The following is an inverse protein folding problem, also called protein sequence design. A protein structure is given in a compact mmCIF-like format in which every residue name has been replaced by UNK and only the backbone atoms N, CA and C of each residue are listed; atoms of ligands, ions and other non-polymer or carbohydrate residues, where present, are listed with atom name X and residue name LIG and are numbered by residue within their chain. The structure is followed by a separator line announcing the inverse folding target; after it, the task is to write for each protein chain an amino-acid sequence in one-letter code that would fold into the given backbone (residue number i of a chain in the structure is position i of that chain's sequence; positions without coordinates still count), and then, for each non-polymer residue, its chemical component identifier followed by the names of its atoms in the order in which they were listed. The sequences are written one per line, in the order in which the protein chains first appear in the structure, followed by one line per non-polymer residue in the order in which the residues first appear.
data_IF_468789725278
#
_entry.id   IF_468789725278
#
_cell.length_a   1.000
_cell.length_b   1.000
_cell.length_c   1.000
_cell.angle_alpha   90.00
_cell.angle_beta   90.00
_cell.angle_gamma   90.00
#
_symmetry.space_group_name_H-M   'P 1'
#
loop_
_entity.id
_entity.type
_entity.pdbx_description
1 polymer ?
#
# COMPACT_ATOMS: atom_id res chain seq x y z
N UNK A 1 6.73 -2.20 12.35
CA UNK A 1 5.62 -1.45 13.27
C UNK A 1 4.76 -2.52 13.39
N UNK A 2 4.73 -2.70 14.55
CA UNK A 2 3.36 -3.38 15.39
C UNK A 2 2.18 -3.31 14.92
N UNK A 3 1.38 -4.88 15.04
CA UNK A 3 0.23 -4.91 14.69
C UNK A 3 -0.72 -3.75 15.00
N UNK A 4 -0.68 -3.55 16.11
CA UNK A 4 -1.66 -2.23 16.30
C UNK A 4 -2.17 -0.89 15.97
N UNK A 5 -0.30 -0.75 15.78
CA UNK A 5 -0.16 0.47 14.99
C UNK A 5 -0.62 -0.02 13.08
N UNK A 6 -0.48 -0.68 12.48
CA UNK A 6 -0.92 -0.95 11.72
C UNK A 6 -2.22 -0.96 11.54
N UNK A 7 -3.17 -1.48 12.21
CA UNK A 7 -4.86 -1.15 12.61
C UNK A 7 -5.02 0.18 13.00
N UNK A 8 -4.53 0.59 13.70
CA UNK A 8 -4.41 2.62 13.82
C UNK A 8 -3.89 3.25 12.49
N UNK A 9 -3.47 2.69 11.61
CA UNK A 9 -2.70 3.76 10.56
C UNK A 9 -3.62 3.29 9.72
N UNK A 10 -4.37 1.54 9.43
CA UNK A 10 -5.40 1.66 8.49
C UNK A 10 -6.65 2.47 8.57
N UNK A 11 -7.49 2.06 9.96
CA UNK A 11 -8.59 3.09 10.30
C UNK A 11 -8.13 4.53 10.06
N UNK A 12 -7.33 5.09 10.49
CA UNK A 12 -7.14 6.76 10.03
C UNK A 12 -7.04 7.03 8.91
N UNK A 13 -6.28 6.12 7.97
CA UNK A 13 -6.59 6.07 5.91
C UNK A 13 -7.31 5.75 5.46
N UNK A 14 -8.03 4.71 6.10
CA UNK A 14 -9.36 3.90 5.31
C UNK A 14 -9.96 4.40 3.90
N UNK A 15 -10.47 6.28 3.95
CA UNK A 15 -10.88 6.64 3.10
C UNK A 15 -9.63 6.66 1.80
N UNK A 16 -8.57 6.71 2.02
CA UNK A 16 -7.05 6.98 0.90
C UNK A 16 -7.14 5.77 0.16
N UNK A 17 -7.12 5.07 1.25
CA UNK A 17 -6.75 3.16 0.98
C UNK A 17 -7.83 2.82 0.07
N UNK A 18 -9.50 3.31 0.41
CA UNK A 18 -10.58 2.69 -0.47
C UNK A 18 -10.50 3.78 -1.89
N UNK A 19 -10.05 4.85 -1.90
CA UNK A 19 -9.91 5.71 -3.21
C UNK A 19 -8.52 5.20 -3.62
N UNK A 20 -7.45 5.01 -3.22
CA UNK A 20 -6.75 3.87 -4.01
C UNK A 20 -6.74 2.82 -4.65
N UNK A 21 -7.64 1.71 -3.87
CA UNK A 21 -7.70 0.87 -4.63
C UNK A 21 -8.81 0.98 -5.94
N UNK A 22 -9.91 1.91 -6.21
CA UNK A 22 -10.62 2.52 -6.98
C UNK A 22 -9.90 2.58 -7.94
N UNK A 23 -8.61 3.38 -7.81
CA UNK A 23 -7.67 3.77 -8.98
C UNK A 23 -6.83 2.76 -9.62
N UNK A 24 -6.48 1.25 -8.69
CA UNK A 24 -6.15 0.16 -8.91
C UNK A 24 -6.54 -0.75 -9.50
N UNK A 25 -8.30 -0.68 -9.59
CA UNK A 25 -9.17 -1.95 -9.71
C UNK A 25 -9.05 -2.29 -11.48
N UNK A 26 -8.24 -1.54 -12.26
CA UNK A 26 -8.78 -2.21 -13.89
C UNK A 26 -7.27 -2.57 -14.04
N UNK A 27 -5.54 -2.49 -13.21
CA UNK A 27 -4.64 -3.23 -12.88
C UNK A 27 -4.99 -4.83 -13.05
N UNK A 28 -3.97 -5.09 -13.93
CA UNK A 28 -3.56 -6.30 -14.14
C UNK A 28 -2.77 -6.86 -12.98
N UNK A 29 -2.42 -8.32 -12.73
CA UNK A 29 -1.34 -8.87 -11.47
C UNK A 29 -0.37 -8.57 -11.98
N UNK A 30 0.34 -8.22 -12.97
CA UNK A 30 1.98 -8.32 -13.48
C UNK A 30 1.60 -6.58 -13.11
N UNK A 31 1.10 -6.20 -13.38
CA UNK A 31 1.12 -4.46 -12.90
C UNK A 31 1.04 -4.23 -11.61
N UNK A 32 0.16 -5.04 -10.86
CA UNK A 32 -0.23 -4.92 -9.24
C UNK A 32 1.27 -5.13 -8.65
N UNK A 33 1.56 -5.92 -9.33
CA UNK A 33 3.28 -6.91 -8.44
C UNK A 33 4.45 -5.75 -9.37
N UNK A 34 4.19 -5.24 -10.12
CA UNK A 34 5.53 -4.12 -10.70
C UNK A 34 5.56 -3.22 -9.81
N UNK A 35 4.44 -2.32 -9.39
CA UNK A 35 3.94 -1.19 -8.66
C UNK A 35 3.98 -1.35 -6.85
N UNK A 36 4.21 -2.44 -6.44
CA UNK A 36 4.12 -3.27 -5.10
C UNK A 36 5.77 -3.41 -5.09
N UNK A 37 6.44 -3.97 -5.59
CA UNK A 37 7.62 -3.54 -5.87
C UNK A 37 8.08 -2.45 -5.83
N UNK A 38 7.68 -1.26 -6.63
CA UNK A 38 8.14 -0.26 -6.60
C UNK A 38 8.04 0.74 -5.12
N UNK A 39 6.63 0.64 -4.87
CA UNK A 39 6.25 0.95 -3.19
C UNK A 39 7.28 0.46 -2.36
N UNK A 40 7.71 -0.99 -2.36
CA UNK A 40 8.61 -1.77 -1.35
C UNK A 40 10.01 -0.95 -1.42
N UNK A 41 10.76 -0.74 -2.77
CA UNK A 41 11.88 -0.09 -3.24
C UNK A 41 11.55 1.33 -2.52
N UNK A 42 10.48 2.30 -2.68
CA UNK A 42 10.41 3.55 -2.15
C UNK A 42 10.20 3.88 -0.59
N UNK A 43 9.56 2.65 -0.06
CA UNK A 43 9.63 3.02 1.50
C UNK A 43 10.84 2.14 1.67
N UNK A 44 11.68 1.16 2.00
CA UNK A 44 13.09 0.81 1.92
C UNK A 44 14.28 2.04 1.43
N UNK A 45 14.06 3.22 0.75
CA UNK A 45 15.01 4.23 0.64
C UNK A 45 14.69 5.16 1.24
N UNK A 46 13.34 5.45 1.22
CA UNK A 46 13.28 6.36 2.01
C UNK A 46 13.01 6.16 3.62
N UNK A 47 13.31 5.23 4.07
CA UNK A 47 13.34 4.34 5.20
C UNK A 47 14.93 4.66 5.95
N UNK A 48 16.23 4.70 5.15
CA UNK A 48 17.41 4.98 4.85
C UNK A 48 17.89 6.66 5.45
N UNK A 49 16.97 7.39 4.96
CA UNK A 49 17.15 8.82 4.70
C UNK A 49 17.15 9.65 6.52
N UNK A 50 18.06 10.65 6.17
CA UNK A 50 18.24 10.87 7.94
C UNK A 50 17.05 12.14 8.01
N UNK A 51 15.85 12.88 7.26
CA UNK A 51 15.03 13.35 7.40
C UNK A 51 14.23 12.71 6.02
N UNK A 52 12.73 12.84 6.14
CA UNK A 52 11.62 12.29 5.13
C UNK A 52 10.55 12.76 5.88
N UNK A 53 9.34 14.03 5.01
CA UNK A 53 8.54 14.31 5.17
C UNK A 53 7.18 13.16 5.18
N UNK A 54 6.62 13.46 6.89
CA UNK A 54 5.82 11.80 6.73
C UNK A 54 4.59 11.70 6.33
N UNK A 55 4.11 12.34 5.55
CA UNK A 55 3.06 12.50 4.43
C UNK A 55 3.43 11.87 3.21
N UNK A 56 5.07 11.74 3.08
CA UNK A 56 5.57 11.00 1.94
C UNK A 56 5.35 9.18 2.18
N UNK A 57 6.07 9.35 3.26
CA UNK A 57 6.16 7.84 3.79
C UNK A 57 4.65 7.40 4.37
N UNK A 58 3.78 7.87 4.94
CA UNK A 58 2.44 7.63 4.91
C UNK A 58 1.34 7.44 3.54
N UNK A 59 2.15 8.30 2.37
CA UNK A 59 1.38 8.12 1.07
C UNK A 59 1.85 6.80 0.32
N UNK A 60 3.15 6.23 0.40
CA UNK A 60 3.81 4.91 0.42
C UNK A 60 3.05 3.93 1.10
N UNK A 61 2.52 3.81 2.02
CA UNK A 61 1.67 2.90 3.29
C UNK A 61 0.45 2.74 2.74
N UNK A 62 -0.32 3.50 2.47
CA UNK A 62 -1.90 3.59 1.81
C UNK A 62 -1.67 3.36 0.67
N UNK A 63 -0.72 3.34 -0.52
CA UNK A 63 -0.54 2.84 -1.76
C UNK A 63 -0.62 0.87 -1.64
N UNK A 64 0.96 0.70 -0.61
CA UNK A 64 0.82 -0.50 -0.52
C UNK A 64 -0.54 -0.97 0.03
N UNK A 65 -0.87 -0.87 0.80
CA UNK A 65 -2.20 -1.32 1.57
C UNK A 65 -3.54 -1.37 0.88
N UNK A 66 -3.37 -0.32 -0.12
CA UNK A 66 -4.03 -0.56 -1.33
C UNK A 66 -3.87 -1.68 -2.36
N UNK A 67 -2.94 -2.12 -2.66
CA UNK A 67 -2.31 -3.09 -3.62
C UNK A 67 -2.64 -4.65 -2.96
N UNK A 68 -2.17 -4.86 -1.69
CA UNK A 68 -2.25 -5.88 -0.80
C UNK A 68 -4.00 -6.28 -1.00
N UNK A 69 -4.79 -5.44 -0.84
CA UNK A 69 -6.19 -5.51 -0.59
C UNK A 69 -6.59 -6.18 -1.63
N UNK A 70 -6.67 -5.46 -2.81
CA UNK A 70 -6.96 -6.08 -4.39
C UNK A 70 -6.30 -7.99 -4.66
N UNK A 71 -5.31 -7.96 -3.92
CA UNK A 71 -4.35 -8.96 -4.14
C UNK A 71 -5.08 -10.22 -3.52
N UNK A 72 -5.22 -9.72 -2.05
CA UNK A 72 -6.33 -11.21 -1.83
C UNK A 72 -7.96 -11.43 -1.96
N UNK A 73 -8.19 -9.91 -2.66
CA UNK A 73 -9.36 -10.29 -3.43
C UNK A 73 -9.58 -11.28 -4.83
N UNK A 74 -7.64 -11.16 -5.71
CA UNK A 74 -7.56 -11.96 -6.76
C UNK A 74 -7.48 -13.20 -6.16
N UNK A 75 -6.70 -13.46 -4.84
CA UNK A 75 -6.71 -14.39 -4.43
C UNK A 75 -7.74 -15.47 -4.12
N UNK A 76 -8.19 -14.66 -3.29
CA UNK A 76 -9.72 -15.43 -2.45
C UNK A 76 -11.17 -15.59 -4.07
N UNK A 77 -10.87 -14.90 -4.98
CA UNK A 77 -11.53 -15.56 -6.10
C UNK A 77 -10.94 -16.77 -6.92
N UNK A 78 -9.89 -17.24 -6.42
CA UNK A 78 -9.59 -18.66 -6.96
C UNK A 78 -9.51 -19.94 -6.02
N UNK A 79 -10.30 -19.68 -5.48
CA UNK A 79 -11.23 -21.03 -4.83
C UNK A 79 -12.05 -20.78 -3.86
#
# INVERSE_FOLDING_TARGET
MNERYMIKFIESHHDKILKEIENLKDFTPENLEFFKQQVIRDIRLRKKMKAIPIKEVEGLYVSLFAILAIEQTFTNSLF
#
